data_IF_202619651808
#
_entry.id   IF_202619651808
#
_cell.length_a   1.000
_cell.length_b   1.000
_cell.length_c   1.000
_cell.angle_alpha   90.00
_cell.angle_beta   90.00
_cell.angle_gamma   90.00
#
_symmetry.space_group_name_H-M   'P 1'
#
loop_
_entity.id
_entity.type
_entity.pdbx_description
1 polymer ?
#
# COMPACT_ATOMS: atom_id res chain seq x y z
N UNK A 1 -6.27 10.86 6.66
CA UNK A 1 -6.62 9.83 6.75
C UNK A 1 -6.86 9.59 5.70
N UNK A 2 -7.03 7.95 5.47
CA UNK A 2 -7.13 7.08 4.34
C UNK A 2 -8.63 6.76 4.57
N UNK A 3 -9.33 6.81 3.27
CA UNK A 3 -10.92 5.93 3.79
C UNK A 3 -10.77 4.76 3.12
N UNK A 4 -11.65 4.24 3.30
CA UNK A 4 -12.34 3.14 2.36
C UNK A 4 -12.19 2.54 1.16
N UNK A 5 -12.91 4.24 0.75
CA UNK A 5 -13.08 4.09 -0.78
C UNK A 5 -11.90 4.32 -1.23
N UNK A 6 -10.60 4.93 -0.66
CA UNK A 6 -9.10 5.04 -1.25
C UNK A 6 -8.55 3.21 -0.73
N UNK A 7 -8.73 2.79 -0.02
CA UNK A 7 -8.04 1.19 0.06
C UNK A 7 -8.43 0.52 -1.15
N UNK A 8 -10.13 0.73 -1.35
CA UNK A 8 -10.82 -0.37 -2.51
C UNK A 8 -9.97 0.05 -4.28
N UNK A 9 -9.76 1.40 -4.34
CA UNK A 9 -9.26 1.78 -5.38
C UNK A 9 -7.58 1.51 -5.70
N UNK A 10 -7.00 1.30 -4.97
CA UNK A 10 -5.65 1.23 -4.36
C UNK A 10 -5.95 -0.48 -4.85
N UNK A 11 -6.51 -1.46 -4.07
CA UNK A 11 -6.41 -2.67 -4.47
C UNK A 11 -6.86 -3.22 -5.99
N UNK A 12 -8.18 -2.29 -6.39
CA UNK A 12 -8.43 -2.64 -7.67
C UNK A 12 -7.62 -2.02 -8.97
N UNK A 13 -6.45 -1.34 -8.55
CA UNK A 13 -5.64 -0.80 -9.35
C UNK A 13 -4.98 -1.56 -9.24
N UNK A 14 -4.52 -2.34 -8.39
CA UNK A 14 -2.95 -3.33 -8.15
C UNK A 14 -3.89 -5.05 -9.04
N UNK A 15 -4.92 -4.99 -9.26
CA UNK A 15 -5.51 -6.07 -9.60
C UNK A 15 -5.37 -5.88 -11.10
N UNK A 16 -5.69 -4.96 -11.57
CA UNK A 16 -6.12 -4.57 -13.07
C UNK A 16 -4.72 -4.53 -13.80
N UNK A 17 -3.72 -4.18 -12.88
CA UNK A 17 -2.38 -3.72 -13.54
C UNK A 17 -0.79 -4.38 -12.23
N UNK A 18 -1.22 -5.40 -12.28
CA UNK A 18 -0.55 -6.53 -11.59
C UNK A 18 0.85 -7.27 -12.05
N UNK A 19 0.77 -6.61 -13.34
CA UNK A 19 2.03 -7.29 -14.08
C UNK A 19 3.16 -6.25 -14.19
N UNK A 20 2.73 -5.06 -13.69
CA UNK A 20 3.78 -4.00 -13.58
C UNK A 20 4.74 -3.66 -12.74
N UNK A 21 5.94 -3.17 -13.25
CA UNK A 21 6.82 -3.47 -12.25
C UNK A 21 6.64 -2.09 -11.05
N UNK A 22 7.48 -1.81 -9.89
CA UNK A 22 6.82 -1.19 -8.72
C UNK A 22 7.26 0.29 -9.22
N UNK A 23 7.81 1.15 -9.99
CA UNK A 23 8.14 1.80 -10.39
C UNK A 23 6.93 2.59 -10.84
N UNK A 24 6.04 2.23 -12.11
CA UNK A 24 5.18 2.42 -12.85
C UNK A 24 3.93 2.21 -12.33
N UNK A 25 3.73 1.42 -11.99
CA UNK A 25 2.49 0.59 -10.50
C UNK A 25 2.67 2.00 -9.53
N UNK A 26 3.64 2.63 -9.28
CA UNK A 26 3.74 3.19 -8.17
C UNK A 26 3.39 4.74 -8.67
N UNK A 27 3.35 4.99 -9.60
CA UNK A 27 3.79 6.41 -10.22
C UNK A 27 2.05 6.18 -10.78
N UNK A 28 1.33 5.37 -11.23
CA UNK A 28 -0.54 5.31 -11.54
C UNK A 28 -0.63 5.42 -10.17
N UNK A 29 -0.19 4.48 -9.29
CA UNK A 29 -1.15 5.18 -7.52
C UNK A 29 -1.24 6.33 -7.20
N UNK A 30 0.14 7.04 -7.54
CA UNK A 30 0.19 8.00 -6.96
C UNK A 30 -0.71 9.67 -7.67
N UNK A 31 -1.17 8.72 -8.96
CA UNK A 31 -1.79 9.60 -9.47
C UNK A 31 -3.02 9.78 -9.62
N UNK A 32 -3.92 8.84 -9.08
CA UNK A 32 -5.16 8.33 -8.99
C UNK A 32 -5.07 8.74 -7.30
N UNK A 33 -3.78 8.92 -6.32
CA UNK A 33 -4.30 9.01 -4.97
C UNK A 33 -3.76 10.93 -4.64
N UNK A 34 -3.95 11.32 -4.86
CA UNK A 34 -3.06 13.03 -5.06
C UNK A 34 -3.44 13.22 -3.56
N UNK A 35 -2.08 13.51 -2.78
CA UNK A 35 -2.01 13.73 -1.33
C UNK A 35 -2.32 12.80 -0.59
N UNK A 36 -1.70 11.47 -0.50
CA UNK A 36 -1.67 10.36 -0.28
C UNK A 36 -0.34 9.61 -0.67
N UNK A 37 0.58 9.70 0.37
CA UNK A 37 2.09 9.33 0.10
C UNK A 37 1.80 7.55 0.12
N UNK A 38 2.52 6.73 -1.27
CA UNK A 38 2.24 5.65 -1.44
C UNK A 38 3.81 5.45 -1.84
N UNK A 39 4.51 4.11 -1.17
CA UNK A 39 5.30 3.22 -1.00
C UNK A 39 4.76 1.93 -1.36
N UNK A 40 5.70 1.45 -2.24
CA UNK A 40 5.60 -0.33 -2.65
C UNK A 40 7.17 -0.87 -2.30
N UNK A 41 6.74 -2.54 -1.59
CA UNK A 41 7.52 -2.87 -0.98
C UNK A 41 6.80 -4.15 -1.18
N UNK A 42 8.03 -5.43 -0.82
CA UNK A 42 7.50 -6.68 -0.79
C UNK A 42 7.20 -6.69 0.67
N UNK A 43 5.99 -8.02 0.39
CA UNK A 43 5.21 -8.30 1.69
C UNK A 43 6.13 -9.02 2.96
N UNK A 44 7.27 -9.60 2.53
CA UNK A 44 8.62 -10.05 3.09
C UNK A 44 9.13 -9.50 4.16
N UNK A 45 8.71 -7.94 3.62
CA UNK A 45 9.68 -7.11 4.42
C UNK A 45 8.92 -6.29 5.30
N UNK A 46 7.24 -6.44 5.46
CA UNK A 46 6.49 -6.64 6.82
C UNK A 46 6.64 -7.20 7.84
N UNK A 47 6.40 -6.21 8.87
CA UNK A 47 6.71 -7.26 10.17
C UNK A 47 5.58 -8.17 10.46
N UNK A 48 5.95 -9.73 10.55
CA UNK A 48 4.61 -10.44 10.32
C UNK A 48 3.74 -10.24 11.63
N UNK A 49 3.72 -10.03 12.28
CA UNK A 49 2.57 -9.21 13.59
C UNK A 49 1.68 -8.20 13.05
N UNK A 50 1.51 -7.41 12.49
CA UNK A 50 1.25 -6.38 11.97
C UNK A 50 0.48 -6.54 11.30
N UNK A 51 -1.20 -6.05 11.32
CA UNK A 51 -2.09 -6.46 10.41
C UNK A 51 -2.12 -5.66 9.37
N UNK A 52 -2.73 -5.89 8.33
CA UNK A 52 -2.84 -4.90 7.09
C UNK A 52 -4.38 -4.47 7.08
N UNK A 53 -4.46 -2.95 6.57
CA UNK A 53 -5.27 -2.54 6.85
C UNK A 53 -6.34 -2.99 5.58
N UNK A 54 -5.57 -3.62 4.24
CA UNK A 54 -6.93 -4.39 3.23
C UNK A 54 -5.63 -5.18 2.48
N UNK A 55 -6.49 -6.25 1.90
CA UNK A 55 -5.62 -6.82 0.96
C UNK A 55 -6.55 -8.11 -0.02
N UNK A 56 -5.57 -7.79 -1.08
CA UNK A 56 -6.23 -9.01 -1.90
C UNK A 56 -5.32 -10.07 -2.28
N UNK A 57 -5.42 -10.86 -3.70
CA UNK A 57 -4.75 -12.17 -3.78
C UNK A 57 -2.84 -11.07 -4.19
N UNK A 58 -2.94 -10.29 -4.25
CA UNK A 58 -2.25 -9.79 -5.03
C UNK A 58 -0.68 -8.75 -4.02
N UNK A 59 -1.55 -8.38 -2.83
CA UNK A 59 -0.72 -7.33 -2.13
C UNK A 59 -1.69 -7.46 -0.83
N UNK A 60 -0.83 -6.46 0.20
CA UNK A 60 -1.54 -6.18 1.49
C UNK A 60 -1.15 -4.52 1.62
N UNK A 61 -2.43 -4.01 2.16
CA UNK A 61 -1.81 -2.45 2.30
C UNK A 61 -1.49 -2.28 3.87
N UNK A 62 -1.02 -1.60 4.06
CA UNK A 62 -0.77 -1.07 5.47
C UNK A 62 -0.67 0.56 5.67
N UNK A 63 -1.31 1.02 6.66
CA UNK A 63 -1.24 2.72 6.91
C UNK A 63 0.06 2.90 7.03
N UNK A 64 0.63 3.95 6.76
CA UNK A 64 1.74 4.61 6.86
C UNK A 64 1.41 6.13 7.74
N UNK A 65 2.37 6.70 8.52
CA UNK A 65 1.97 7.88 9.19
C UNK A 65 3.43 8.52 9.07
N UNK A 66 3.37 9.63 8.09
CA UNK A 66 4.78 10.75 8.33
C UNK A 66 4.88 11.82 9.29
N UNK A 67 5.58 11.54 10.20
CA UNK A 67 5.51 12.03 11.56
C UNK A 67 7.05 12.85 11.15
N UNK A 68 7.51 14.20 11.24
CA UNK A 68 8.54 14.53 11.51
C UNK A 68 9.30 14.06 10.28
N UNK A 69 10.89 13.57 10.67
CA UNK A 69 11.95 12.78 9.50
C UNK A 69 11.27 11.21 9.01
N UNK A 70 10.52 10.62 9.67
CA UNK A 70 10.82 9.04 9.08
C UNK A 70 9.08 9.25 9.43
N UNK A 71 8.96 7.56 8.40
CA UNK A 71 7.40 7.06 7.87
C UNK A 71 7.89 6.18 9.03
N UNK A 72 6.63 5.82 9.43
CA UNK A 72 6.08 4.28 10.48
C UNK A 72 4.67 3.86 9.98
N UNK A 73 4.71 2.47 9.94
CA UNK A 73 3.54 1.99 10.02
C UNK A 73 2.75 1.88 11.52
N UNK A 74 1.23 2.46 10.71
CA UNK A 74 0.55 2.72 11.88
C UNK A 74 -0.85 2.02 11.93
N UNK A 75 -1.60 1.63 13.01
CA UNK A 75 -3.05 1.21 12.67
C UNK A 75 -3.46 1.89 12.55
N UNK A 76 -3.76 3.30 12.69
CA UNK A 76 -4.90 4.36 13.26
C UNK A 76 -4.98 4.74 11.53
N UNK A 77 -6.25 4.50 10.72
CA UNK A 77 -6.22 5.33 9.44
C UNK A 77 -6.70 6.43 9.78
N UNK A 78 -7.19 7.59 11.05
CA UNK A 78 -7.31 8.27 11.00
C UNK A 78 -5.96 9.35 11.37
N UNK A 79 -5.21 8.91 11.80
CA UNK A 79 -3.53 9.48 11.38
C UNK A 79 -2.76 9.26 10.44
N UNK A 80 -3.34 8.36 9.92
CA UNK A 80 -2.66 7.83 8.43
C UNK A 80 -2.36 9.11 7.22
N UNK A 81 -1.28 9.05 7.15
CA UNK A 81 -0.87 9.66 5.93
C UNK A 81 -1.04 9.18 4.47
N UNK A 82 -0.77 8.21 4.51
CA UNK A 82 -0.32 7.29 3.16
C UNK A 82 -0.64 5.75 3.38
N UNK A 83 -0.01 5.01 2.17
CA UNK A 83 -0.13 3.47 2.35
C UNK A 83 0.82 2.88 1.93
N UNK A 84 1.37 2.11 2.28
CA UNK A 84 2.32 0.97 1.87
C UNK A 84 1.76 -0.46 1.21
N UNK A 85 2.15 -0.09 -0.11
CA UNK A 85 1.48 -1.58 -1.20
C UNK A 85 2.51 -2.50 -1.21
N UNK A 86 2.39 -3.57 -0.50
CA UNK A 86 3.31 -4.78 0.27
C UNK A 86 2.83 -5.79 -0.75
N UNK A 87 4.17 -5.86 -1.82
CA UNK A 87 3.38 -6.93 -3.12
C UNK A 87 3.64 -8.20 -2.46
N UNK A 88 2.49 -9.21 -2.44
CA UNK A 88 2.78 -10.84 -2.12
C UNK A 88 3.50 -11.05 -3.09
N UNK A 89 4.47 -11.66 -3.11
CA UNK A 89 5.28 -12.03 -4.36
C UNK A 89 4.42 -13.72 -4.39
N UNK A 90 4.54 -13.99 -6.03
CA UNK A 90 3.92 -14.77 -6.93
C UNK A 90 4.78 -15.88 -6.86
N UNK A 91 4.85 -17.21 -6.07
CA UNK A 91 5.80 -18.19 -6.26
C UNK A 91 5.05 -18.99 -7.44
N UNK A 92 5.98 -18.71 -8.48
CA UNK A 92 6.02 -19.86 -9.59
C UNK A 92 6.36 -20.96 -9.12
N UNK A 93 5.62 -21.75 -9.11
CA UNK A 93 6.05 -23.54 -8.36
C UNK A 93 6.19 -23.86 -9.48
#
# INVERSE_FOLDING_TARGET
>A
MITQSQLAEVLDHVMCHGSQDDEPLGASLRARLPGVHLSICDDDDMPPRLPCAAENALCRLYYVHSGGHCLSLTRDAASATGLAVARIPHDEA
#
